data_IF_345871645832
#
_entry.id   IF_345871645832
#
_cell.length_a   1.000
_cell.length_b   1.000
_cell.length_c   1.000
_cell.angle_alpha   90.00
_cell.angle_beta   90.00
_cell.angle_gamma   90.00
#
_symmetry.space_group_name_H-M   'P 1'
#
loop_
_entity.id
_entity.type
_entity.pdbx_description
1 polymer ?
#
# COMPACT_ATOMS: atom_id res chain seq x y z
N UNK A 1 34.50 -13.94 11.78
CA UNK A 1 33.18 -14.37 12.40
C UNK A 1 31.98 -13.39 12.02
N UNK A 2 31.74 -12.80 10.94
CA UNK A 2 30.91 -12.09 10.17
C UNK A 2 31.18 -12.06 9.11
N UNK A 3 30.57 -12.91 8.43
CA UNK A 3 30.56 -12.61 7.24
C UNK A 3 29.16 -13.35 5.95
N UNK A 4 28.12 -12.93 5.40
CA UNK A 4 27.16 -13.41 5.16
C UNK A 4 25.99 -13.09 5.88
N UNK A 5 25.97 -11.86 6.50
CA UNK A 5 24.09 -11.13 6.52
C UNK A 5 24.32 -10.39 5.13
N UNK A 6 23.28 -10.84 4.56
CA UNK A 6 23.13 -10.04 3.19
C UNK A 6 22.54 -8.95 3.44
N UNK A 7 22.98 -7.32 3.24
CA UNK A 7 23.00 -5.92 3.49
C UNK A 7 21.72 -6.19 3.39
N UNK A 8 20.63 -6.45 2.55
CA UNK A 8 19.33 -6.11 2.25
C UNK A 8 18.19 -6.42 3.55
N UNK A 9 18.70 -8.25 3.66
CA UNK A 9 18.10 -8.43 5.58
C UNK A 9 18.49 -7.30 6.46
N UNK A 10 19.97 -6.68 6.67
CA UNK A 10 20.05 -5.63 7.96
C UNK A 10 19.39 -4.18 7.36
N UNK A 11 19.13 -3.63 6.12
CA UNK A 11 18.49 -2.68 5.84
C UNK A 11 17.21 -2.92 5.92
N UNK A 12 16.12 -4.21 5.60
CA UNK A 12 14.78 -4.19 5.84
C UNK A 12 14.49 -4.20 7.11
N UNK A 13 15.03 -5.39 8.08
CA UNK A 13 15.47 -5.22 9.35
C UNK A 13 15.36 -3.90 10.13
N UNK A 14 16.38 -2.90 9.82
CA UNK A 14 16.34 -1.70 9.81
C UNK A 14 15.04 -0.76 9.52
N UNK A 15 14.94 -0.61 8.62
CA UNK A 15 13.50 -0.09 8.23
C UNK A 15 12.11 -0.70 9.24
N UNK A 16 11.74 -1.92 9.24
CA UNK A 16 10.66 -2.66 10.02
C UNK A 16 10.78 -2.09 11.33
N UNK A 17 11.93 -1.77 11.90
CA UNK A 17 11.96 -1.65 13.22
C UNK A 17 11.76 -0.38 13.48
N UNK A 18 12.54 0.55 12.53
CA UNK A 18 11.64 1.89 12.73
C UNK A 18 10.50 2.27 12.24
N UNK A 19 9.63 1.39 11.83
CA UNK A 19 8.68 1.74 11.63
C UNK A 19 7.61 0.94 12.80
N UNK A 20 8.03 -0.09 13.48
CA UNK A 20 7.22 -0.75 14.54
C UNK A 20 7.60 0.51 15.81
N UNK A 21 8.12 1.70 16.12
CA UNK A 21 8.30 2.81 17.08
C UNK A 21 7.42 3.71 16.51
N UNK A 22 6.83 4.09 15.39
CA UNK A 22 5.85 4.80 14.77
C UNK A 22 4.50 4.72 14.79
N UNK A 23 4.17 2.84 15.22
CA UNK A 23 2.84 2.36 15.07
C UNK A 23 2.75 2.93 13.37
N UNK A 24 1.72 1.46 13.40
CA UNK A 24 0.94 1.48 12.23
C UNK A 24 -0.08 1.87 11.51
N UNK A 25 -0.48 1.82 12.74
CA UNK A 25 -2.11 2.47 12.95
C UNK A 25 -2.34 4.01 12.33
N UNK A 26 -1.72 5.03 12.25
CA UNK A 26 -1.05 6.02 11.83
C UNK A 26 -1.17 6.73 10.35
N UNK A 27 -1.50 8.16 10.11
CA UNK A 27 -0.53 8.85 8.48
C UNK A 27 0.70 8.92 9.03
N UNK A 28 1.77 8.24 7.73
CA UNK A 28 2.96 8.61 7.97
C UNK A 28 3.51 10.04 7.84
N UNK A 29 3.08 10.71 8.57
CA UNK A 29 3.43 12.55 8.28
C UNK A 29 4.32 12.63 9.54
N UNK A 30 5.54 14.13 9.51
CA UNK A 30 5.68 14.65 10.52
C UNK A 30 5.42 15.86 11.18
N UNK A 31 4.26 16.57 10.41
CA UNK A 31 2.97 17.39 11.50
C UNK A 31 1.48 17.01 11.02
N UNK A 32 0.91 16.68 12.01
CA UNK A 32 -0.37 17.08 12.11
C UNK A 32 -1.12 17.59 10.89
N UNK A 33 -0.55 18.77 10.40
CA UNK A 33 -1.18 19.70 9.83
C UNK A 33 -1.16 19.49 8.11
N UNK A 34 -0.06 18.51 8.18
CA UNK A 34 0.35 17.80 6.80
C UNK A 34 -0.54 16.93 6.22
N UNK A 35 -0.76 17.30 4.48
CA UNK A 35 -1.24 16.44 3.62
C UNK A 35 -0.32 15.60 3.16
N UNK A 36 -1.47 13.72 2.71
CA UNK A 36 -1.11 12.81 2.10
C UNK A 36 -1.76 12.88 0.71
N UNK A 37 -1.37 13.47 -0.49
CA UNK A 37 -1.63 12.88 -1.73
C UNK A 37 -1.94 11.57 -2.27
N UNK A 38 -2.77 10.65 -2.48
CA UNK A 38 -2.90 9.50 -2.41
C UNK A 38 -3.22 9.08 -4.41
N UNK A 39 -2.51 9.01 -5.17
CA UNK A 39 -2.53 8.65 -6.49
C UNK A 39 -3.64 7.38 -6.46
N UNK A 40 -4.36 7.03 -6.53
CA UNK A 40 -5.30 5.88 -6.73
C UNK A 40 -5.48 5.53 -8.20
N UNK A 41 -5.34 4.47 -8.59
CA UNK A 41 -5.67 3.68 -9.82
C UNK A 41 -6.10 2.42 -10.22
N UNK A 42 -7.36 2.19 -10.92
CA UNK A 42 -7.57 0.71 -11.53
C UNK A 42 -7.65 0.65 -12.76
N UNK A 43 -7.39 -1.11 -12.56
CA UNK A 43 -7.50 -1.42 -13.92
C UNK A 43 -8.55 -2.53 -14.01
N UNK A 44 -9.51 -2.96 -14.65
CA UNK A 44 -10.04 -3.72 -15.14
C UNK A 44 -9.87 -4.63 -15.57
N UNK A 45 -9.90 -5.55 -14.95
CA UNK A 45 -9.14 -7.38 -15.78
C UNK A 45 -10.40 -8.02 -16.18
N UNK A 46 -11.60 -8.25 -15.72
CA UNK A 46 -12.69 -8.80 -16.21
C UNK A 46 -13.63 -8.49 -15.71
N UNK A 47 -15.36 -8.47 -16.69
CA UNK A 47 -16.72 -8.49 -16.23
C UNK A 47 -16.72 -9.55 -15.70
N UNK A 48 -17.55 -10.27 -14.99
CA UNK A 48 -17.68 -11.57 -14.04
C UNK A 48 -18.75 -11.57 -14.57
N UNK A 49 -19.71 -10.77 -14.51
CA UNK A 49 -21.41 -10.58 -14.16
C UNK A 49 -22.12 -9.44 -14.26
N UNK A 50 -23.45 -9.48 -14.82
CA UNK A 50 -23.78 -7.77 -15.03
C UNK A 50 -25.48 -8.41 -14.82
N UNK A 51 -26.28 -8.06 -13.55
CA UNK A 51 -27.58 -8.41 -13.87
C UNK A 51 -28.18 -6.69 -13.55
N UNK A 52 -28.72 -6.74 -14.81
CA UNK A 52 -28.92 -5.04 -15.97
C UNK A 52 -30.19 -4.93 -14.88
N UNK A 53 -31.35 -5.84 -13.91
CA UNK A 53 -32.73 -5.81 -13.00
C UNK A 53 -32.38 -5.15 -12.16
N UNK A 54 -31.05 -5.60 -11.18
CA UNK A 54 -30.99 -4.96 -10.10
C UNK A 54 -29.90 -3.91 -10.26
N UNK A 55 -28.85 -3.66 -10.97
CA UNK A 55 -27.77 -2.69 -11.01
C UNK A 55 -26.56 -3.32 -10.83
N UNK A 56 -26.27 -4.40 -10.74
CA UNK A 56 -25.24 -5.12 -10.12
C UNK A 56 -24.21 -5.48 -11.24
N UNK A 57 -22.74 -4.86 -10.98
CA UNK A 57 -21.84 -5.59 -11.51
C UNK A 57 -21.13 -6.15 -11.12
N UNK A 58 -20.32 -7.06 -11.77
CA UNK A 58 -19.32 -8.05 -10.55
C UNK A 58 -18.28 -8.24 -11.56
N UNK A 59 -17.19 -7.76 -11.30
CA UNK A 59 -15.62 -7.29 -11.91
C UNK A 59 -15.01 -7.99 -11.09
N UNK A 60 -13.74 -8.28 -11.49
CA UNK A 60 -12.20 -8.17 -10.90
C UNK A 60 -11.50 -7.08 -11.58
N UNK A 61 -10.88 -6.34 -10.37
CA UNK A 61 -9.77 -5.53 -10.61
C UNK A 61 -8.97 -5.68 -10.21
N UNK A 62 -7.84 -5.10 -10.41
CA UNK A 62 -6.83 -4.30 -9.66
C UNK A 62 -6.82 -2.67 -9.49
N UNK A 63 -6.37 -2.82 -8.44
CA UNK A 63 -6.07 -1.92 -7.48
C UNK A 63 -4.60 -1.07 -7.46
N UNK A 64 -4.57 -0.08 -7.74
CA UNK A 64 -2.82 0.48 -7.22
C UNK A 64 -3.70 1.93 -6.47
N UNK A 65 -2.41 1.96 -5.45
CA UNK A 65 -2.29 3.27 -4.75
C UNK A 65 -0.34 3.86 -4.26
N UNK A 66 -0.47 4.68 -5.13
CA UNK A 66 0.95 5.50 -4.36
C UNK A 66 0.79 6.12 -3.68
N UNK A 67 1.62 6.50 -2.39
CA UNK A 67 1.37 7.97 -1.40
C UNK A 67 2.82 8.42 -2.19
N UNK A 68 2.20 10.19 -2.64
CA UNK A 68 3.51 10.85 -3.17
C UNK A 68 3.75 11.83 -1.86
N UNK A 69 4.87 11.88 -0.72
CA UNK A 69 5.32 12.39 0.06
C UNK A 69 5.70 14.06 -0.79
#
# INVERSE_FOLDING_TARGET
MYENVSKEKALIKCLLERYMLYTTVGRPVTNTSDIISVDFGLSLIQIMNVDEKNQVLETNVWYTYVSIL
#
